data_IF_373679708772
#
_entry.id   IF_373679708772
#
_cell.length_a   1.000
_cell.length_b   1.000
_cell.length_c   1.000
_cell.angle_alpha   90.00
_cell.angle_beta   90.00
_cell.angle_gamma   90.00
#
_symmetry.space_group_name_H-M   'P 1'
#
loop_
_entity.id
_entity.type
_entity.pdbx_description
1 polymer ?
#
# COMPACT_ATOMS: atom_id res chain seq x y z
N UNK A 1 16.68 -12.75 16.39
CA UNK A 1 16.75 -12.73 14.57
C UNK A 1 16.27 -11.46 14.25
N UNK A 2 16.90 -10.27 14.02
CA UNK A 2 16.29 -9.89 13.85
C UNK A 2 15.34 -9.72 12.44
N UNK A 3 14.02 -9.89 12.40
CA UNK A 3 13.42 -10.77 10.99
C UNK A 3 13.73 -9.46 9.91
N UNK A 4 14.56 -9.28 8.83
CA UNK A 4 14.40 -8.87 7.98
C UNK A 4 12.96 -8.14 7.25
N UNK A 5 12.70 -6.58 7.80
CA UNK A 5 12.11 -5.88 7.72
C UNK A 5 12.40 -5.27 6.48
N UNK A 6 11.02 -5.26 5.14
CA UNK A 6 11.14 -4.37 3.78
C UNK A 6 10.13 -3.59 3.42
N UNK A 7 10.02 -2.52 3.18
CA UNK A 7 8.87 -1.49 2.72
C UNK A 7 8.82 -1.66 1.77
N UNK A 8 7.57 -1.21 0.85
CA UNK A 8 6.99 -1.08 -0.72
C UNK A 8 6.54 0.35 -0.79
N UNK A 9 6.77 0.81 -2.36
CA UNK A 9 6.13 1.93 -3.00
C UNK A 9 5.00 1.45 -3.81
N UNK A 10 3.88 1.04 -3.65
CA UNK A 10 3.22 0.80 -4.59
C UNK A 10 2.78 1.90 -5.56
N UNK A 11 2.86 2.02 -6.97
CA UNK A 11 2.99 3.13 -7.90
C UNK A 11 1.37 2.48 -8.66
N UNK A 12 0.11 3.28 -7.86
CA UNK A 12 -1.00 2.66 -8.42
C UNK A 12 -1.50 3.95 -9.46
N UNK A 13 -1.06 4.74 -9.80
CA UNK A 13 -1.23 5.75 -10.91
C UNK A 13 -2.07 5.47 -11.92
N UNK A 14 -1.90 4.17 -12.90
CA UNK A 14 -2.32 3.66 -13.71
C UNK A 14 -3.67 2.59 -12.92
N UNK A 15 -3.93 2.43 -11.71
CA UNK A 15 -5.33 1.95 -11.22
C UNK A 15 -6.47 2.29 -12.23
N UNK A 16 -7.26 1.71 -12.42
CA UNK A 16 -8.58 1.97 -12.29
C UNK A 16 -9.41 2.22 -11.10
N UNK A 17 -10.46 2.60 -11.28
CA UNK A 17 -11.69 2.08 -10.12
C UNK A 17 -11.49 0.49 -9.26
N UNK A 18 -11.12 0.39 -8.19
CA UNK A 18 -10.97 -1.26 -8.04
C UNK A 18 -12.56 -1.56 -7.96
N UNK A 19 -12.32 -2.67 -8.32
CA UNK A 19 -14.20 -3.93 -8.29
C UNK A 19 -13.78 -4.39 -6.97
N UNK A 20 -14.67 -4.77 -6.25
CA UNK A 20 -14.95 -6.16 -5.10
C UNK A 20 -13.82 -6.68 -5.12
N UNK A 21 -13.77 -7.60 -6.27
CA UNK A 21 -12.45 -9.09 -6.49
C UNK A 21 -11.29 -8.23 -6.37
N UNK A 22 -10.63 -7.42 -6.90
CA UNK A 22 -9.92 -6.81 -6.99
C UNK A 22 -9.21 -5.85 -5.63
N UNK A 23 -10.06 -5.97 -5.03
CA UNK A 23 -9.90 -5.82 -3.54
C UNK A 23 -9.66 -6.31 -2.51
N UNK A 24 -10.03 -7.94 -2.66
CA UNK A 24 -9.90 -8.97 -1.84
C UNK A 24 -8.17 -9.68 -2.20
N UNK A 25 -7.92 -9.55 -3.66
CA UNK A 25 -6.75 -9.54 -3.84
C UNK A 25 -5.25 -8.86 -3.93
N UNK A 26 -5.76 -7.79 -3.30
CA UNK A 26 -5.13 -6.68 -2.44
C UNK A 26 -4.79 -6.74 -1.30
N UNK A 27 -6.01 -6.94 -0.74
CA UNK A 27 -5.61 -7.61 0.36
C UNK A 27 -4.79 -8.86 0.85
N UNK A 28 -5.09 -10.03 -0.02
CA UNK A 28 -4.40 -10.89 0.37
C UNK A 28 -2.93 -10.75 0.04
N UNK A 29 -2.25 -10.24 -1.06
CA UNK A 29 -1.23 -9.81 -1.54
C UNK A 29 -0.70 -9.08 -0.12
N UNK A 30 -1.37 -8.16 0.47
CA UNK A 30 -0.70 -7.58 1.67
C UNK A 30 -0.74 -8.28 2.64
N UNK A 31 -1.03 -9.23 3.11
CA UNK A 31 -1.75 -10.26 4.36
C UNK A 31 -0.13 -10.98 4.10
N UNK A 32 -0.33 -11.41 2.58
CA UNK A 32 1.37 -12.33 2.41
C UNK A 32 2.83 -11.85 2.70
N UNK A 33 2.62 -10.46 2.16
CA UNK A 33 3.70 -9.67 2.41
C UNK A 33 4.01 -9.66 3.87
N UNK A 34 3.08 -8.52 4.76
CA UNK A 34 3.19 -8.97 5.81
C UNK A 34 3.93 -9.97 6.50
N UNK A 35 3.26 -11.05 6.56
CA UNK A 35 3.97 -12.49 6.74
C UNK A 35 5.24 -12.97 6.40
N UNK A 36 5.82 -11.98 5.76
CA UNK A 36 7.40 -11.63 4.54
C UNK A 36 8.32 -11.24 5.38
N UNK A 37 7.85 -10.39 5.91
CA UNK A 37 8.64 -9.07 6.83
C UNK A 37 8.28 -7.34 6.42
N UNK A 38 7.04 -7.43 5.74
CA UNK A 38 6.68 -5.88 5.09
C UNK A 38 6.09 -5.13 6.62
N UNK A 39 7.14 -3.90 6.59
CA UNK A 39 6.78 -3.68 7.57
C UNK A 39 5.94 -1.97 7.57
N UNK A 40 5.87 -1.44 6.26
CA UNK A 40 5.68 -0.33 6.04
C UNK A 40 4.95 -0.57 4.25
N UNK A 41 4.16 0.16 4.41
CA UNK A 41 3.45 0.29 2.97
C UNK A 41 3.33 1.62 2.25
N UNK A 42 3.59 2.23 0.93
CA UNK A 42 2.85 3.19 0.59
C UNK A 42 2.14 3.49 -0.64
N UNK A 43 0.99 3.83 -1.30
CA UNK A 43 0.64 3.79 -2.41
C UNK A 43 0.05 5.08 -2.72
N UNK A 44 0.63 5.33 -3.84
CA UNK A 44 0.52 6.12 -5.07
C UNK A 44 -0.52 6.20 -5.83
N UNK A 45 -1.76 7.07 -6.17
CA UNK A 45 -2.93 7.43 -6.79
C UNK A 45 -2.73 9.02 -7.49
N UNK A 46 -3.45 8.49 -8.81
CA UNK A 46 -4.02 9.86 -9.45
C UNK A 46 -4.82 10.45 -9.60
N UNK A 47 -5.89 9.88 -8.57
CA UNK A 47 -6.89 10.83 -7.71
C UNK A 47 -7.28 10.26 -6.60
N UNK A 48 -8.18 11.22 -6.02
CA UNK A 48 -8.92 10.93 -4.43
C UNK A 48 -9.58 9.97 -4.31
N UNK A 49 -10.70 10.11 -5.67
CA UNK A 49 -11.64 8.50 -6.31
C UNK A 49 -10.79 7.31 -6.15
N UNK A 50 -9.91 7.58 -6.64
CA UNK A 50 -8.60 6.12 -7.17
C UNK A 50 -8.47 5.66 -5.56
N UNK A 51 -7.91 6.46 -4.65
CA UNK A 51 -7.45 6.20 -3.20
C UNK A 51 -8.60 6.11 -2.15
N UNK A 52 -9.96 6.73 -2.59
CA UNK A 52 -11.06 6.17 -1.50
C UNK A 52 -11.48 4.97 -1.73
N UNK A 53 -11.86 4.67 -2.81
CA UNK A 53 -11.57 3.01 -3.51
C UNK A 53 -10.56 2.32 -3.17
N UNK A 54 -9.35 2.51 -3.03
CA UNK A 54 -8.32 1.43 -2.67
C UNK A 54 -8.34 1.20 -0.97
N UNK A 55 -8.48 2.38 -0.28
CA UNK A 55 -8.63 2.35 0.95
C UNK A 55 -10.01 1.86 2.00
N UNK A 56 -11.06 1.77 1.11
CA UNK A 56 -11.96 0.81 1.53
C UNK A 56 -11.57 -0.82 1.74
N UNK A 57 -10.88 -1.41 0.79
CA UNK A 57 -10.13 -2.25 1.17
C UNK A 57 -8.77 -2.71 1.57
N UNK A 58 -7.59 -1.56 1.67
CA UNK A 58 -6.79 -1.29 2.98
C UNK A 58 -6.67 -1.63 4.34
N UNK A 59 -8.03 -1.53 5.14
CA UNK A 59 -7.81 -1.09 6.65
C UNK A 59 -7.83 -2.26 7.73
N UNK A 60 -7.23 -3.54 7.03
CA UNK A 60 -7.40 -4.30 7.53
C UNK A 60 -5.62 -5.75 7.85
N UNK A 61 -4.85 -4.69 7.20
CA UNK A 61 -3.15 -5.45 7.02
C UNK A 61 -2.55 -5.72 8.41
N UNK A 62 -2.42 -4.72 9.02
CA UNK A 62 -1.68 -4.62 10.80
C UNK A 62 -0.47 -3.80 10.35
N UNK A 63 0.00 -3.32 8.89
CA UNK A 63 0.92 -2.52 8.71
C UNK A 63 0.76 -0.81 8.42
N UNK A 64 2.02 -0.38 8.99
CA UNK A 64 2.56 1.02 8.46
C UNK A 64 1.78 1.31 6.89
N UNK A 65 0.78 2.02 6.90
CA UNK A 65 0.61 2.48 5.59
C UNK A 65 0.14 3.91 5.32
N UNK A 66 0.71 4.54 3.87
CA UNK A 66 0.23 5.64 3.96
C UNK A 66 -0.10 6.04 2.50
N UNK A 67 -1.16 7.09 1.90
CA UNK A 67 -1.06 7.35 0.97
C UNK A 67 -0.36 8.58 -0.07
N UNK A 68 0.01 8.67 -0.79
CA UNK A 68 0.45 9.97 -1.11
C UNK A 68 0.15 10.13 -2.23
N UNK A 69 0.18 11.69 -3.42
CA UNK A 69 0.17 12.07 -4.58
C UNK A 69 1.41 12.08 -5.56
N UNK A 70 2.66 11.04 -5.04
CA UNK A 70 3.82 11.35 -5.77
C UNK A 70 5.00 10.45 -5.57
N UNK A 71 5.82 9.37 -5.98
CA UNK A 71 6.44 8.71 -5.66
C UNK A 71 7.66 9.04 -4.94
N UNK A 72 7.87 10.10 -4.97
CA UNK A 72 9.17 11.16 -4.23
C UNK A 72 8.54 11.38 -3.17
N UNK A 73 7.47 11.73 -2.53
CA UNK A 73 6.32 11.70 -0.81
C UNK A 73 6.54 10.16 -0.21
N UNK A 74 5.97 9.40 -1.24
CA UNK A 74 6.27 7.99 -0.48
C UNK A 74 7.89 7.73 -0.21
N UNK A 75 8.69 7.84 -1.05
CA UNK A 75 9.95 7.66 -0.38
C UNK A 75 10.54 8.27 0.80
N UNK A 76 10.52 9.62 0.35
CA UNK A 76 10.53 10.33 1.47
C UNK A 76 10.12 10.25 2.88
N UNK A 77 8.94 9.48 2.77
CA UNK A 77 8.20 9.09 3.98
C UNK A 77 9.21 7.82 4.45
N UNK A 78 8.97 6.77 3.67
CA UNK A 78 9.82 5.52 3.94
C UNK A 78 11.41 5.87 4.58
N UNK A 79 12.24 6.52 3.91
CA UNK A 79 12.77 6.92 4.44
C UNK A 79 13.10 7.36 5.78
N UNK A 80 12.34 8.37 6.15
CA UNK A 80 11.74 8.89 7.65
C UNK A 80 11.41 7.65 8.61
N UNK A 81 11.25 6.45 8.53
CA UNK A 81 10.79 5.60 9.60
C UNK A 81 11.62 4.46 10.05
#
# INVERSE_FOLDING_TARGET
MLARAFAIVADLTTMKVATGDVAVLHQQAKKLCAARGLAASTEVFASATAKMSADQFSRSSGIRKEAFASVAQADAWLGAL
#
